data_IF_207645715652
#
_entry.id   IF_207645715652
#
_cell.length_a   1.000
_cell.length_b   1.000
_cell.length_c   1.000
_cell.angle_alpha   90.00
_cell.angle_beta   90.00
_cell.angle_gamma   90.00
#
_symmetry.space_group_name_H-M   'P 1'
#
loop_
_entity.id
_entity.type
_entity.pdbx_description
1 polymer ?
#
# COMPACT_ATOMS: atom_id res chain seq x y z
N UNK A 1 -42.72 12.39 48.95
CA UNK A 1 -41.53 11.31 47.72
C UNK A 1 -40.90 10.67 49.32
N UNK A 2 -40.35 8.82 49.20
CA UNK A 2 -40.26 8.53 50.12
C UNK A 2 -38.43 8.49 50.42
N UNK A 3 -37.21 8.96 51.08
CA UNK A 3 -36.07 8.65 50.82
C UNK A 3 -35.60 7.28 50.40
N UNK A 4 -36.41 6.24 50.77
CA UNK A 4 -35.61 5.10 50.42
C UNK A 4 -35.91 4.70 49.19
N UNK A 5 -36.89 5.47 48.55
CA UNK A 5 -37.56 5.02 47.04
C UNK A 5 -36.66 5.94 46.33
N UNK A 6 -35.65 7.22 46.34
CA UNK A 6 -35.30 8.10 46.24
C UNK A 6 -33.76 7.31 45.37
N UNK A 7 -33.14 6.79 46.75
CA UNK A 7 -31.90 5.60 47.10
C UNK A 7 -32.16 4.96 45.85
N UNK A 8 -32.95 3.65 45.80
CA UNK A 8 -33.38 2.96 45.07
C UNK A 8 -33.51 3.24 43.22
N UNK A 9 -33.45 4.72 42.94
CA UNK A 9 -33.74 5.39 41.70
C UNK A 9 -32.77 5.63 41.83
N UNK A 10 -31.67 6.23 42.57
CA UNK A 10 -30.55 6.54 42.13
C UNK A 10 -29.28 5.65 41.84
N UNK A 11 -29.69 4.60 42.35
CA UNK A 11 -29.11 3.21 42.49
C UNK A 11 -29.42 2.74 41.23
N UNK A 12 -30.22 2.49 40.40
CA UNK A 12 -31.11 2.12 39.00
C UNK A 12 -30.46 2.80 38.04
N UNK A 13 -30.07 4.10 37.78
CA UNK A 13 -29.57 4.88 37.35
C UNK A 13 -27.47 4.89 36.65
N UNK A 14 -27.49 4.32 37.90
CA UNK A 14 -26.05 4.31 37.92
C UNK A 14 -26.21 2.69 37.68
N UNK A 15 -26.36 1.86 37.40
CA UNK A 15 -26.39 0.82 36.36
C UNK A 15 -26.73 0.33 35.30
N UNK A 16 -27.83 1.68 34.90
CA UNK A 16 -27.54 2.26 33.54
C UNK A 16 -26.31 2.39 32.74
N UNK A 17 -25.97 3.47 33.31
CA UNK A 17 -24.74 4.11 32.99
C UNK A 17 -23.40 2.89 32.76
N UNK A 18 -23.17 1.96 33.50
CA UNK A 18 -22.11 0.83 33.58
C UNK A 18 -22.38 0.00 31.55
N UNK A 19 -22.95 0.16 31.24
CA UNK A 19 -23.54 -0.86 30.30
C UNK A 19 -22.56 0.23 28.59
N UNK A 20 -21.87 0.50 28.49
CA UNK A 20 -20.62 1.10 27.24
C UNK A 20 -19.91 0.70 27.08
N UNK A 21 -19.39 -0.55 27.30
CA UNK A 21 -17.42 -0.87 27.32
C UNK A 21 -17.57 -2.13 26.49
N UNK A 22 -18.13 -1.84 25.02
CA UNK A 22 -17.51 -2.65 24.04
C UNK A 22 -16.36 -2.21 23.66
N UNK A 23 -15.33 -2.54 23.77
CA UNK A 23 -14.16 -2.75 23.76
C UNK A 23 -14.02 -3.35 22.08
N UNK A 24 -13.91 -1.95 21.66
CA UNK A 24 -13.40 -2.13 20.02
C UNK A 24 -12.08 -1.75 20.35
N UNK A 25 -11.96 -3.24 20.19
CA UNK A 25 -10.36 -3.83 19.97
C UNK A 25 -9.75 -2.76 18.56
N UNK A 26 -9.25 -1.88 19.10
CA UNK A 26 -8.39 -1.28 17.61
C UNK A 26 -7.52 -2.55 17.33
N UNK A 27 -7.79 -3.15 16.47
CA UNK A 27 -7.27 -4.35 15.90
C UNK A 27 -6.28 -2.73 15.09
N UNK A 28 -4.63 -2.55 15.78
CA UNK A 28 -3.73 -1.62 15.38
C UNK A 28 -3.53 -2.14 14.11
N UNK A 29 -3.54 -1.77 13.01
CA UNK A 29 -3.53 -1.87 11.50
C UNK A 29 -2.27 -2.97 11.41
N UNK A 30 -2.19 -3.90 11.39
CA UNK A 30 -0.57 -4.83 11.40
C UNK A 30 -0.32 -3.87 10.23
N UNK A 31 0.76 -3.71 10.38
CA UNK A 31 1.93 -2.95 9.64
C UNK A 31 2.13 -3.83 8.68
N UNK A 32 1.40 -3.63 7.37
CA UNK A 32 1.19 -4.39 6.01
C UNK A 32 2.66 -4.01 5.74
N UNK A 33 3.06 -5.43 5.83
CA UNK A 33 4.25 -6.05 5.45
C UNK A 33 4.54 -5.26 3.84
N UNK A 34 5.43 -4.66 3.41
CA UNK A 34 5.80 -4.36 2.20
C UNK A 34 7.37 -5.49 1.37
N UNK A 35 7.53 -5.43 0.13
CA UNK A 35 8.36 -6.00 -0.59
C UNK A 35 8.70 -5.17 -1.92
N UNK A 36 9.77 -4.53 -2.19
CA UNK A 36 10.32 -4.14 -3.00
C UNK A 36 9.75 -5.05 -4.20
N UNK A 37 9.81 -4.56 -5.31
CA UNK A 37 9.87 -5.49 -6.42
C UNK A 37 9.58 -4.52 -8.06
N UNK A 38 10.61 -5.18 -8.83
CA UNK A 38 10.06 -4.91 -10.31
C UNK A 38 9.09 -5.58 -11.12
N UNK A 39 7.95 -5.04 -11.82
CA UNK A 39 7.05 -5.54 -12.20
C UNK A 39 6.81 -4.92 -14.02
N UNK A 40 6.48 -6.31 -14.63
CA UNK A 40 6.06 -5.86 -16.12
C UNK A 40 4.88 -5.63 -16.00
N UNK A 41 4.17 -4.60 -16.36
CA UNK A 41 2.68 -4.22 -17.09
C UNK A 41 2.63 -4.76 -18.15
N UNK A 42 1.51 -5.21 -18.75
CA UNK A 42 0.63 -4.55 -19.96
C UNK A 42 -0.75 -4.36 -19.80
N UNK A 43 -0.85 -3.35 -20.31
CA UNK A 43 -2.55 -2.91 -20.47
C UNK A 43 -2.89 -2.82 -21.64
N UNK A 44 -3.99 -3.38 -21.99
CA UNK A 44 -4.57 -3.49 -23.16
C UNK A 44 -5.59 -2.42 -23.82
N UNK A 45 -5.59 -1.75 -24.72
CA UNK A 45 -6.63 -0.85 -24.91
C UNK A 45 -6.97 -1.40 -26.05
N UNK A 46 -8.42 -0.92 -26.78
CA UNK A 46 -8.79 -1.29 -27.67
C UNK A 46 -7.80 -0.95 -28.90
N UNK A 47 -6.94 -0.01 -29.56
CA UNK A 47 -6.37 0.36 -30.39
C UNK A 47 -4.46 0.55 -29.83
N UNK A 48 -4.03 -0.20 -28.65
CA UNK A 48 -3.03 -0.05 -28.14
C UNK A 48 -2.93 -0.61 -26.99
N UNK A 49 -1.25 -0.93 -27.24
CA UNK A 49 -0.97 -2.16 -26.23
C UNK A 49 0.43 -0.96 -25.14
N UNK A 50 0.07 -0.42 -24.33
CA UNK A 50 1.18 -0.42 -22.97
C UNK A 50 1.87 -0.98 -22.57
N UNK A 51 3.13 -1.37 -22.34
CA UNK A 51 4.04 -1.88 -21.72
C UNK A 51 4.19 -0.48 -20.62
N UNK A 52 4.52 -0.78 -19.21
CA UNK A 52 4.96 -0.17 -18.08
C UNK A 52 5.81 -1.49 -17.23
N UNK A 53 6.84 -0.53 -17.07
CA UNK A 53 8.17 -1.35 -16.49
C UNK A 53 8.57 -0.64 -15.06
N UNK A 54 8.06 -1.08 -14.01
CA UNK A 54 8.18 -0.32 -12.89
C UNK A 54 9.06 -1.23 -11.94
N UNK A 55 9.60 -0.20 -10.58
CA UNK A 55 10.01 -0.94 -9.64
C UNK A 55 8.97 -0.18 -8.42
N UNK A 56 8.85 -0.49 -7.33
CA UNK A 56 7.81 -0.08 -6.30
C UNK A 56 8.11 -1.02 -5.41
N UNK A 57 7.13 -0.51 -4.15
CA UNK A 57 6.62 -1.50 -3.33
C UNK A 57 5.44 -1.83 -3.26
N UNK A 58 5.12 -3.26 -2.93
CA UNK A 58 3.89 -3.92 -2.53
C UNK A 58 3.22 -4.15 -1.40
N UNK A 59 2.49 -4.78 -0.80
CA UNK A 59 2.22 -5.41 0.28
C UNK A 59 2.72 -6.85 -0.16
N UNK A 60 3.29 -7.82 1.03
CA UNK A 60 3.49 -9.31 0.70
C UNK A 60 2.10 -9.94 0.70
N UNK A 61 1.05 -9.57 1.26
CA UNK A 61 -0.07 -10.38 1.03
C UNK A 61 -0.98 -10.58 -0.27
N UNK A 62 0.12 -9.30 -1.08
CA UNK A 62 -0.47 -8.95 -2.52
C UNK A 62 0.49 -10.37 -3.86
N UNK A 63 1.65 -9.95 -2.96
CA UNK A 63 2.31 -11.55 -3.52
C UNK A 63 2.10 -12.70 -3.45
N UNK A 64 1.86 -12.99 -2.07
CA UNK A 64 1.05 -14.43 -1.82
C UNK A 64 -0.30 -14.97 -2.44
N UNK A 65 -0.77 -13.74 -2.89
CA UNK A 65 -2.08 -14.38 -3.38
C UNK A 65 -2.38 -14.07 -5.17
N UNK A 66 -0.81 -13.96 -5.44
CA UNK A 66 -1.11 -14.23 -7.29
C UNK A 66 -0.90 -15.27 -7.57
N UNK A 67 -1.06 -16.23 -6.77
CA UNK A 67 -0.92 -17.25 -7.34
C UNK A 67 -1.90 -18.12 -7.53
N UNK A 68 -3.10 -17.42 -6.13
CA UNK A 68 -4.42 -18.20 -5.88
C UNK A 68 -5.46 -17.56 -6.90
N UNK A 69 -5.57 -16.61 -8.08
CA UNK A 69 -6.36 -16.33 -9.20
C UNK A 69 -7.30 -15.50 -8.34
N UNK A 70 -7.81 -14.58 -7.96
CA UNK A 70 -8.99 -13.81 -8.14
C UNK A 70 -8.97 -12.94 -9.10
N UNK A 71 -9.83 -12.98 -10.06
CA UNK A 71 -9.62 -12.21 -11.22
C UNK A 71 -9.33 -10.81 -11.54
N UNK A 72 -10.02 -10.14 -10.73
CA UNK A 72 -10.51 -8.69 -10.66
C UNK A 72 -9.93 -7.99 -9.22
N UNK A 73 -8.85 -8.29 -8.65
CA UNK A 73 -8.08 -7.53 -7.20
C UNK A 73 -7.45 -6.67 -8.27
N UNK A 74 -7.12 -5.49 -7.31
CA UNK A 74 -6.45 -4.06 -7.54
C UNK A 74 -5.71 -4.05 -6.95
N UNK A 75 -4.12 -3.94 -7.01
CA UNK A 75 -3.37 -3.36 -5.73
C UNK A 75 -2.58 -2.50 -6.38
N UNK A 76 -2.02 -1.88 -4.76
CA UNK A 76 -1.55 -0.78 -4.60
C UNK A 76 0.24 -1.04 -4.99
N UNK A 77 0.96 0.04 -5.85
CA UNK A 77 1.90 0.22 -5.99
C UNK A 77 3.05 1.45 -4.99
N UNK A 78 3.83 1.42 -4.37
CA UNK A 78 4.01 2.77 -3.82
C UNK A 78 5.20 3.19 -3.68
N UNK A 79 6.33 4.43 -3.72
CA UNK A 79 7.54 4.30 -3.80
C UNK A 79 8.01 3.88 -4.85
N UNK A 80 7.14 4.16 -6.64
CA UNK A 80 7.27 3.96 -7.54
C UNK A 80 8.62 4.65 -8.33
N UNK A 81 9.50 3.89 -9.13
CA UNK A 81 10.37 3.93 -10.06
C UNK A 81 10.43 3.59 -11.11
N UNK A 82 11.03 4.08 -11.81
CA UNK A 82 11.49 3.46 -13.53
C UNK A 82 12.27 4.17 -14.21
N UNK A 83 12.86 3.42 -15.05
CA UNK A 83 13.96 4.42 -16.27
C UNK A 83 13.48 5.11 -17.13
N UNK A 84 13.66 6.84 -16.92
CA UNK A 84 12.88 7.45 -17.67
C UNK A 84 13.59 6.95 -19.50
N UNK A 85 13.31 8.28 -20.17
CA UNK A 85 13.74 8.26 -21.73
C UNK A 85 15.42 8.93 -21.79
N UNK A 86 16.13 9.12 -20.85
CA UNK A 86 17.33 9.10 -20.67
C UNK A 86 18.17 7.86 -20.24
N UNK A 87 17.78 6.84 -19.56
CA UNK A 87 17.91 5.82 -19.60
C UNK A 87 18.50 6.13 -17.86
N UNK A 88 17.59 7.34 -17.20
CA UNK A 88 17.99 7.16 -15.92
C UNK A 88 16.60 6.96 -14.87
N UNK A 89 17.36 5.51 -13.64
CA UNK A 89 16.47 5.60 -13.02
C UNK A 89 15.81 6.42 -12.00
N UNK A 90 14.28 7.03 -11.83
CA UNK A 90 14.02 8.65 -11.68
C UNK A 90 12.93 7.47 -10.51
N UNK A 91 12.41 8.69 -9.59
CA UNK A 91 11.30 8.64 -8.78
C UNK A 91 10.44 9.04 -9.48
N UNK A 92 8.90 8.17 -9.93
CA UNK A 92 7.91 8.42 -10.53
C UNK A 92 7.57 9.35 -9.61
N UNK A 93 6.37 10.89 -10.07
CA UNK A 93 5.73 11.57 -9.08
C UNK A 93 4.71 12.21 -9.45
N UNK A 94 3.41 11.90 -9.18
CA UNK A 94 2.12 12.32 -9.36
C UNK A 94 1.59 13.76 -8.85
N UNK A 95 0.81 14.33 -9.19
CA UNK A 95 0.35 15.52 -8.79
C UNK A 95 0.39 15.93 -7.57
N UNK A 96 -0.11 14.68 -6.76
CA UNK A 96 -0.30 14.55 -5.15
C UNK A 96 1.52 14.31 -4.21
N UNK A 97 2.54 13.72 -5.08
CA UNK A 97 3.74 13.73 -4.83
C UNK A 97 3.63 12.26 -3.88
N UNK A 98 2.50 11.69 -4.19
CA UNK A 98 1.90 10.16 -3.65
C UNK A 98 3.31 9.01 -4.08
N UNK A 99 3.54 9.54 -5.64
CA UNK A 99 4.29 7.75 -5.93
C UNK A 99 3.49 6.76 -5.68
N UNK A 100 2.51 6.85 -6.21
CA UNK A 100 1.12 5.89 -5.79
C UNK A 100 0.54 5.57 -7.10
N UNK A 101 0.64 4.26 -7.35
CA UNK A 101 -0.28 3.68 -8.64
C UNK A 101 -1.01 2.71 -8.38
N UNK A 102 -1.99 2.38 -8.89
CA UNK A 102 -2.94 1.28 -8.77
C UNK A 102 -3.15 0.78 -10.17
N UNK A 103 -3.41 -0.65 -9.66
CA UNK A 103 -2.67 -2.13 -11.13
C UNK A 103 -3.98 -3.26 -10.72
N UNK A 104 -4.60 -3.80 -11.83
CA UNK A 104 -5.13 -4.54 -11.79
C UNK A 104 -3.90 -5.73 -11.72
N UNK A 105 -4.06 -6.74 -10.94
CA UNK A 105 -3.52 -8.06 -11.58
C UNK A 105 -3.67 -8.49 -12.52
N UNK A 106 -4.22 -8.67 -13.09
CA UNK A 106 -4.28 -9.32 -14.51
C UNK A 106 -3.29 -8.51 -15.36
N UNK A 107 -2.42 -7.00 -15.24
CA UNK A 107 -2.05 -6.70 -15.85
C UNK A 107 -0.56 -6.98 -15.65
N UNK A 108 -0.23 -7.70 -14.41
CA UNK A 108 0.98 -8.31 -14.22
C UNK A 108 1.54 -9.19 -15.41
N UNK A 109 2.53 -8.39 -16.03
CA UNK A 109 2.90 -9.78 -17.11
C UNK A 109 4.12 -10.36 -16.32
N UNK A 110 5.18 -9.82 -15.57
CA UNK A 110 6.11 -10.35 -14.39
C UNK A 110 6.33 -9.87 -13.90
N UNK A 111 6.41 -10.46 -12.44
CA UNK A 111 6.79 -9.91 -10.95
C UNK A 111 7.91 -10.91 -10.44
N UNK A 112 8.98 -9.67 -10.02
CA UNK A 112 10.35 -10.37 -8.98
C UNK A 112 10.38 -9.77 -7.71
N UNK A 113 11.20 -10.32 -6.87
CA UNK A 113 10.78 -9.69 -5.76
C UNK A 113 12.42 -9.22 -4.98
N UNK A 114 12.81 -7.89 -5.13
CA UNK A 114 13.64 -7.76 -4.06
C UNK A 114 14.12 -7.53 -3.11
N UNK A 115 15.27 -8.04 -2.63
CA UNK A 115 15.10 -8.45 -0.79
C UNK A 115 15.81 -6.76 -0.18
N UNK A 116 16.67 -5.57 -1.21
CA UNK A 116 16.35 -5.10 -0.85
C UNK A 116 15.90 -3.78 -1.49
N UNK A 117 16.09 -2.41 -1.51
CA UNK A 117 15.60 -1.19 -2.23
C UNK A 117 16.38 -0.84 -3.71
N UNK A 118 16.19 -1.44 -4.60
CA UNK A 118 16.59 -0.94 -5.94
C UNK A 118 17.67 -0.56 -5.83
N UNK A 119 17.42 0.85 -6.02
CA UNK A 119 18.46 2.21 -5.76
C UNK A 119 19.82 1.43 -5.94
N UNK A 120 19.88 0.66 -4.85
CA UNK A 120 21.73 0.18 -4.44
C UNK A 120 22.26 -0.56 -5.62
N UNK A 121 21.14 -1.53 -6.67
CA UNK A 121 21.58 -1.97 -7.44
C UNK A 121 21.86 -1.44 -9.18
N UNK A 122 22.18 -0.27 -8.96
CA UNK A 122 22.71 0.81 -10.28
C UNK A 122 23.95 1.23 -9.78
N UNK A 123 24.51 1.83 -10.69
CA UNK A 123 25.40 2.79 -10.18
C UNK A 123 24.96 4.42 -10.96
N UNK A 124 25.76 5.05 -10.01
CA UNK A 124 25.25 6.38 -9.58
C UNK A 124 25.00 7.38 -10.40
N UNK A 125 25.57 6.99 -11.84
CA UNK A 125 25.16 7.65 -13.01
C UNK A 125 24.49 7.44 -13.64
N UNK A 126 23.46 6.29 -13.46
CA UNK A 126 22.53 5.68 -13.94
C UNK A 126 21.31 6.20 -12.93
N UNK A 127 21.83 7.09 -11.94
CA UNK A 127 20.59 6.96 -11.06
C UNK A 127 20.24 9.10 -11.48
N UNK A 128 18.88 8.82 -11.93
CA UNK A 128 18.52 10.24 -11.66
C UNK A 128 18.41 11.13 -10.43
N UNK A 129 18.52 13.11 -10.57
CA UNK A 129 18.45 13.39 -9.44
C UNK A 129 17.68 12.82 -8.65
N UNK A 130 16.47 12.78 -8.92
CA UNK A 130 15.21 12.85 -7.69
C UNK A 130 15.88 11.48 -6.85
N UNK A 131 16.60 10.45 -7.34
CA UNK A 131 16.62 9.01 -6.88
C UNK A 131 18.37 9.71 -6.20
N UNK A 132 19.19 9.75 -6.80
CA UNK A 132 19.98 10.65 -5.72
C UNK A 132 19.77 11.51 -4.30
N UNK A 133 19.00 12.51 -4.82
CA UNK A 133 18.31 12.70 -3.68
C UNK A 133 18.27 11.66 -2.12
N UNK A 134 17.60 10.72 -2.48
CA UNK A 134 17.69 9.56 -1.47
C UNK A 134 19.25 8.94 -0.44
N UNK A 135 20.07 8.99 -1.47
CA UNK A 135 21.13 8.34 -0.98
C UNK A 135 21.72 9.11 0.24
N UNK A 136 21.54 10.78 0.18
CA UNK A 136 22.00 11.68 1.17
C UNK A 136 21.79 11.25 3.13
#
# INVERSE_FOLDING_TARGET
>A
MNIRKIYFIIFSIILFLSSCGELIKRTTPTKKETSWVYIELETIMKKDTTLSYLYGKINKSILDNLETKNINDIFKVSEIRYFNDNDKFQLYKDDDESGTLFFSVQSIKKISVYERDPIYSFDKEDLHLSTLELLK
#
